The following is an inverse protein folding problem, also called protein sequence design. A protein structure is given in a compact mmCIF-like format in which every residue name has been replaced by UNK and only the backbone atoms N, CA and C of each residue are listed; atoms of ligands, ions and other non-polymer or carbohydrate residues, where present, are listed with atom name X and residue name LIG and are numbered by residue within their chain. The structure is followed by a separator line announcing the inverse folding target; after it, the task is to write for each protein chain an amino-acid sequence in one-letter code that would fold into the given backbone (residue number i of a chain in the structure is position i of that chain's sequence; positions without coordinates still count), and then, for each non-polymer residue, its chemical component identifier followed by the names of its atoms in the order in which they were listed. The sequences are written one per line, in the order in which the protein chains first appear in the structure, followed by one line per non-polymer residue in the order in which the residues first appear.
data_IF_301835468070
#
_entry.id   IF_301835468070
#
_cell.length_a   1.000
_cell.length_b   1.000
_cell.length_c   1.000
_cell.angle_alpha   90.00
_cell.angle_beta   90.00
_cell.angle_gamma   90.00
#
_symmetry.space_group_name_H-M   'P 1'
#
loop_
_entity.id
_entity.type
_entity.pdbx_description
1 polymer ?
#
# COMPACT_ATOMS: atom_id res chain seq x y z
N UNK A 1 -2.68 7.12 1.41
CA UNK A 1 -3.89 6.37 1.46
C UNK A 1 -4.79 6.96 2.09
N UNK A 2 -4.27 7.36 3.62
CA UNK A 2 -5.55 8.70 4.55
C UNK A 2 -6.55 9.06 3.44
N UNK A 3 -5.91 10.22 2.88
CA UNK A 3 -6.65 11.43 2.07
C UNK A 3 -7.55 10.41 1.06
N UNK A 4 -7.36 9.33 0.35
CA UNK A 4 -8.12 8.04 -0.57
C UNK A 4 -9.30 7.76 -0.10
N UNK A 5 -9.41 7.42 1.72
CA UNK A 5 -10.24 6.68 2.55
C UNK A 5 -11.20 7.56 2.81
N UNK A 6 -10.31 9.19 3.02
CA UNK A 6 -11.49 10.08 3.41
C UNK A 6 -12.40 10.29 2.11
N UNK A 7 -11.92 10.72 1.38
CA UNK A 7 -12.33 11.08 -0.08
C UNK A 7 -13.63 9.97 -0.83
N UNK A 8 -13.35 9.11 -0.52
CA UNK A 8 -14.74 7.89 -0.38
C UNK A 8 -15.61 7.45 0.58
N UNK A 9 -15.43 7.81 1.90
CA UNK A 9 -16.47 7.95 3.00
C UNK A 9 -16.78 9.31 3.02
N UNK A 10 -16.35 10.71 3.01
CA UNK A 10 -17.09 11.97 2.93
C UNK A 10 -19.04 11.54 2.09
N UNK A 11 -18.87 11.55 1.08
CA UNK A 11 -20.23 11.49 0.33
C UNK A 11 -21.04 10.23 0.81
N UNK A 12 -20.47 9.46 1.69
CA UNK A 12 -21.43 8.05 2.78
C UNK A 12 -21.22 8.76 3.41
N UNK A 13 -22.95 8.67 4.34
CA UNK A 13 -23.75 9.70 5.56
C UNK A 13 -23.02 8.73 6.67
N UNK A 14 -23.84 9.09 7.33
CA UNK A 14 -23.91 7.57 8.84
C UNK A 14 -23.67 6.52 8.44
N UNK A 15 -22.03 5.84 8.84
CA UNK A 15 -21.97 4.81 8.13
C UNK A 15 -22.67 3.28 9.17
N UNK A 16 -23.69 2.89 8.65
CA UNK A 16 -24.38 1.88 9.32
C UNK A 16 -24.16 0.42 10.19
N UNK A 17 -22.58 0.19 9.93
CA UNK A 17 -21.95 -0.96 10.13
C UNK A 17 -20.63 -0.99 9.66
N UNK A 18 -19.68 -1.72 10.33
CA UNK A 18 -18.47 -2.11 10.55
C UNK A 18 -18.27 -2.69 9.02
N UNK A 19 -19.03 -3.66 8.55
CA UNK A 19 -18.66 -4.64 7.50
C UNK A 19 -19.11 -3.40 6.45
N UNK A 20 -19.75 -2.68 6.58
CA UNK A 20 -19.64 -1.17 5.42
C UNK A 20 -19.03 -1.07 5.32
N UNK A 21 -18.12 -0.25 6.48
CA UNK A 21 -16.66 0.43 6.39
C UNK A 21 -15.59 -0.76 6.27
N UNK A 22 -15.37 -1.73 6.43
CA UNK A 22 -14.38 -2.63 6.03
C UNK A 22 -14.45 -3.05 4.11
N UNK A 23 -15.87 -2.99 3.72
CA UNK A 23 -16.06 -3.17 1.91
C UNK A 23 -15.53 -2.11 1.59
N UNK A 24 -16.03 -0.58 2.19
CA UNK A 24 -15.08 0.51 1.63
C UNK A 24 -13.98 0.80 1.47
N UNK A 25 -13.29 0.58 2.46
CA UNK A 25 -12.07 0.62 2.40
C UNK A 25 -10.96 -0.41 1.81
N UNK A 26 -11.37 -1.84 2.03
CA UNK A 26 -10.91 -2.79 0.70
C UNK A 26 -10.46 -2.52 -0.74
N UNK A 27 -12.33 -1.65 -1.36
CA UNK A 27 -12.49 -1.72 -2.50
C UNK A 27 -11.19 -0.39 -2.73
N UNK A 28 -11.19 0.37 -1.72
CA UNK A 28 -10.69 1.86 -1.91
C UNK A 28 -8.64 1.52 -2.26
N UNK A 29 -8.68 0.16 -1.24
CA UNK A 29 -7.50 0.06 -1.45
C UNK A 29 -6.81 -1.15 -2.54
N UNK A 30 -8.01 -1.79 -3.30
CA UNK A 30 -7.77 -2.12 -4.47
C UNK A 30 -7.64 -1.61 -5.43
N UNK A 31 -8.56 -0.55 -5.43
CA UNK A 31 -7.91 0.68 -6.44
C UNK A 31 -7.02 1.20 -6.24
N UNK A 32 -6.39 1.43 -5.46
CA UNK A 32 -5.30 2.50 -5.33
C UNK A 32 -3.79 1.37 -5.40
N UNK A 33 -3.82 0.28 -5.16
CA UNK A 33 -2.97 -0.49 -5.16
C UNK A 33 -2.58 -1.01 -6.88
N UNK A 34 -3.37 -1.16 -7.66
CA UNK A 34 -3.84 -1.26 -8.67
C UNK A 34 -2.92 0.17 -9.84
N UNK A 35 -3.37 1.24 -9.05
CA UNK A 35 -2.62 2.31 -9.86
C UNK A 35 -0.65 2.71 -9.09
N UNK A 36 -0.60 1.64 -7.92
CA UNK A 36 0.81 1.90 -7.63
C UNK A 36 1.87 0.51 -7.69
N UNK A 37 0.50 -0.18 -8.86
CA UNK A 37 1.88 -1.06 -9.69
C UNK A 37 3.50 -0.35 -9.99
N UNK A 38 3.65 1.04 -10.19
CA UNK A 38 5.17 1.10 -10.57
C UNK A 38 6.06 0.82 -10.10
N UNK A 39 7.34 0.24 -10.21
CA UNK A 39 8.14 0.15 -9.78
C UNK A 39 8.81 1.17 -8.73
N UNK A 40 9.25 0.91 -7.90
CA UNK A 40 10.09 1.76 -6.88
C UNK A 40 11.62 2.68 -7.92
N UNK A 41 11.15 3.79 -8.36
CA UNK A 41 12.47 4.31 -8.64
C UNK A 41 13.65 4.07 -8.09
N UNK A 42 14.87 3.86 -8.49
CA UNK A 42 16.43 3.69 -8.00
C UNK A 42 16.33 2.35 -6.76
N UNK A 43 15.12 1.63 -6.77
CA UNK A 43 15.36 0.41 -5.87
C UNK A 43 16.76 -0.48 -5.78
N UNK A 44 17.33 -0.77 -6.78
CA UNK A 44 18.49 -1.18 -7.04
C UNK A 44 19.38 -0.01 -5.84
N UNK A 45 19.61 1.13 -6.09
CA UNK A 45 20.39 1.52 -4.85
C UNK A 45 19.70 1.97 -3.28
N UNK A 46 18.42 1.45 -3.03
CA UNK A 46 18.02 1.63 -2.07
C UNK A 46 17.86 0.25 -1.39
N UNK A 47 18.23 -0.48 -2.04
CA UNK A 47 18.57 -2.23 -1.47
C UNK A 47 19.91 -2.31 -1.34
N UNK A 48 20.64 -1.80 -2.14
CA UNK A 48 22.40 -1.79 -1.17
C UNK A 48 22.64 -1.60 -0.24
N UNK A 49 21.86 0.02 -0.09
CA UNK A 49 21.82 0.83 1.05
C UNK A 49 21.07 -0.29 2.43
N UNK A 50 19.81 -0.82 2.22
CA UNK A 50 19.37 -1.69 3.38
C UNK A 50 20.11 -2.96 3.47
N UNK A 51 20.60 -3.54 2.66
CA UNK A 51 21.41 -4.88 2.59
C UNK A 51 22.63 -4.67 3.77
N UNK A 52 22.95 -3.62 3.84
CA UNK A 52 24.65 -2.50 4.57
C UNK A 52 23.73 -2.64 6.10
N UNK A 53 22.55 -1.79 6.16
CA UNK A 53 22.16 -1.51 6.95
C UNK A 53 21.18 -2.87 7.79
N UNK A 54 20.88 -4.20 7.14
CA UNK A 54 20.54 -4.89 7.69
C UNK A 54 21.30 -6.14 7.10
N UNK A 55 22.53 -6.77 7.55
CA UNK A 55 23.07 -7.59 6.74
C UNK A 55 22.34 -8.82 7.00
N UNK A 56 22.36 -9.79 6.13
CA UNK A 56 21.91 -11.34 5.31
C UNK A 56 20.26 -11.33 5.51
N UNK A 57 19.63 -9.97 5.56
CA UNK A 57 18.09 -10.57 6.19
C UNK A 57 17.29 -10.01 4.76
N UNK A 58 17.88 -9.88 4.04
CA UNK A 58 17.22 -10.09 2.20
C UNK A 58 17.77 -11.03 1.45
N UNK A 59 18.37 -11.49 1.95
CA UNK A 59 19.02 -12.77 0.69
C UNK A 59 17.57 -13.57 0.07
N UNK A 60 16.87 -13.88 0.74
CA UNK A 60 16.12 -14.36 0.30
C UNK A 60 15.02 -13.88 -0.67
N UNK A 61 15.28 -13.01 -0.56
CA UNK A 61 13.80 -12.04 -1.74
C UNK A 61 14.69 -12.09 -3.16
N UNK A 62 14.12 -12.89 -3.68
CA UNK A 62 14.86 -13.21 -5.33
C UNK A 62 13.64 -12.25 -6.08
N UNK A 63 14.18 -11.27 -6.72
CA UNK A 63 13.51 -10.78 -7.96
C UNK A 63 13.14 -11.39 -8.84
N UNK A 64 12.20 -11.48 -9.50
CA UNK A 64 11.90 -11.84 -11.08
C UNK A 64 12.22 -10.52 -11.93
#
# INVERSE_FOLDING_TARGET
MNKLIRKNTKTKGGIQSVNCLSKITYLTLQKAFIKCQRQVRSWDIIKKQLEIIFPNRLNNVKLN
#
